data_IF_089033161591
#
_entry.id   IF_089033161591
#
_cell.length_a   1.000
_cell.length_b   1.000
_cell.length_c   1.000
_cell.angle_alpha   90.00
_cell.angle_beta   90.00
_cell.angle_gamma   90.00
#
_symmetry.space_group_name_H-M   'P 1'
#
loop_
_entity.id
_entity.type
_entity.pdbx_description
1 polymer ?
#
# COMPACT_ATOMS: atom_id res chain seq x y z
N UNK A 1 8.43 3.44 6.79
CA UNK A 1 7.45 2.90 7.08
C UNK A 1 6.32 3.10 6.19
N UNK A 2 5.24 1.52 6.29
CA UNK A 2 4.06 1.22 5.37
C UNK A 2 3.02 1.24 5.90
N UNK A 3 1.62 1.87 5.32
CA UNK A 3 0.30 1.33 5.54
C UNK A 3 -0.14 1.26 4.28
N UNK A 4 -1.87 0.46 4.78
CA UNK A 4 -2.53 -0.32 4.05
C UNK A 4 -4.22 -0.03 4.59
N UNK A 5 -4.78 0.09 3.40
CA UNK A 5 -5.97 0.42 3.63
C UNK A 5 -6.86 0.29 2.52
N UNK A 6 -8.04 -0.47 2.06
CA UNK A 6 -8.59 -0.23 1.13
C UNK A 6 -9.74 1.07 0.95
N UNK A 7 -9.25 1.90 0.98
CA UNK A 7 -9.01 3.44 1.21
C UNK A 7 -8.34 4.60 0.64
N UNK A 8 -8.63 5.47 0.05
CA UNK A 8 -8.01 6.39 -0.54
C UNK A 8 -6.43 6.96 0.63
N UNK A 9 -5.61 6.86 -0.15
CA UNK A 9 -3.83 6.96 0.62
C UNK A 9 -3.68 7.95 1.28
N UNK A 10 -4.72 9.43 0.57
CA UNK A 10 -4.72 11.00 1.22
C UNK A 10 -4.63 10.78 2.58
N UNK A 11 -4.33 11.52 2.91
CA UNK A 11 -3.70 11.22 4.77
C UNK A 11 -2.65 10.88 5.40
N UNK A 12 -2.45 9.52 4.72
CA UNK A 12 -1.42 9.03 5.34
C UNK A 12 -0.25 9.15 5.47
N UNK A 13 0.14 10.24 4.64
CA UNK A 13 1.93 10.99 4.15
C UNK A 13 1.81 11.52 5.59
N UNK A 14 1.19 11.66 6.84
CA UNK A 14 1.35 12.40 7.57
C UNK A 14 1.94 10.78 8.77
N UNK A 15 1.47 9.75 8.36
CA UNK A 15 2.01 8.64 9.43
C UNK A 15 2.66 8.18 9.01
N UNK A 16 2.95 7.78 7.97
CA UNK A 16 4.28 6.96 6.71
C UNK A 16 5.50 8.02 7.01
N UNK A 17 5.25 9.05 6.61
CA UNK A 17 6.57 9.88 6.82
C UNK A 17 7.44 10.44 4.63
N UNK A 18 8.01 10.62 5.02
CA UNK A 18 8.75 11.14 3.38
C UNK A 18 9.26 10.04 2.66
N UNK A 19 9.78 9.20 3.44
CA UNK A 19 10.15 7.79 2.57
C UNK A 19 9.70 6.66 3.37
N UNK A 20 7.91 6.88 3.44
CA UNK A 20 7.21 6.12 3.85
C UNK A 20 6.18 5.50 2.07
N UNK A 21 5.33 4.73 2.64
CA UNK A 21 4.49 4.18 1.34
C UNK A 21 3.21 4.04 2.14
N UNK A 22 2.09 4.73 1.39
CA UNK A 22 1.01 4.45 1.41
C UNK A 22 -0.07 3.47 0.23
N UNK A 23 -0.38 2.14 0.66
CA UNK A 23 -0.84 1.30 -0.19
C UNK A 23 -2.30 1.42 -0.18
N UNK A 24 -3.14 1.69 -0.85
CA UNK A 24 -4.90 2.12 -1.11
C UNK A 24 -5.28 2.45 -2.55
N UNK A 25 -6.33 2.86 -2.41
CA UNK A 25 -6.84 3.39 -3.98
C UNK A 25 -7.23 4.41 -4.02
N UNK A 26 -6.85 5.14 -5.37
CA UNK A 26 -6.89 5.98 -5.64
C UNK A 26 -7.89 7.03 -6.85
N UNK A 27 -8.60 5.66 -6.86
CA UNK A 27 -9.66 5.42 -7.88
C UNK A 27 -10.85 4.88 -7.38
N UNK A 28 -11.69 5.04 -7.84
CA UNK A 28 -13.39 4.27 -7.94
C UNK A 28 -13.05 2.57 -8.08
N UNK A 29 -13.76 1.98 -6.79
CA UNK A 29 -13.67 0.59 -7.24
C UNK A 29 -14.14 0.21 -8.68
N UNK A 30 -14.39 -1.24 -8.39
CA UNK A 30 -14.96 -2.02 -10.07
C UNK A 30 -16.14 -3.53 -9.02
N UNK A 31 -17.17 -3.93 -10.40
CA UNK A 31 -17.66 -4.68 -9.50
C UNK A 31 -17.21 -6.24 -10.31
N UNK A 32 -16.50 -7.15 -9.24
CA UNK A 32 -16.04 -8.37 -8.78
C UNK A 32 -16.03 -8.52 -7.56
N UNK A 33 -15.47 -10.24 -7.29
CA UNK A 33 -15.70 -10.40 -5.84
C UNK A 33 -14.01 -9.68 -5.25
N UNK A 34 -14.31 -9.74 -3.79
CA UNK A 34 -13.68 -8.80 -2.76
C UNK A 34 -12.28 -9.68 -3.07
N UNK A 35 -12.12 -11.12 -3.25
CA UNK A 35 -10.71 -10.91 -3.33
C UNK A 35 -9.93 -11.44 -4.61
N UNK A 36 -10.65 -10.63 -5.64
CA UNK A 36 -10.57 -10.73 -7.18
C UNK A 36 -10.12 -9.23 -7.08
N UNK A 37 -10.38 -8.08 -6.48
CA UNK A 37 -10.21 -6.82 -6.24
C UNK A 37 -9.26 -6.86 -5.78
N UNK A 38 -8.92 -6.99 -4.58
CA UNK A 38 -8.02 -7.05 -3.40
C UNK A 38 -7.10 -7.53 -4.17
N UNK A 39 -6.86 -8.34 -5.13
CA UNK A 39 -5.51 -9.17 -6.06
C UNK A 39 -5.08 -7.99 -6.76
N UNK A 40 -6.22 -7.32 -7.80
CA UNK A 40 -6.36 -6.40 -8.85
C UNK A 40 -5.77 -4.99 -8.48
N UNK A 41 -6.43 -4.46 -6.97
CA UNK A 41 -5.70 -3.54 -6.83
C UNK A 41 -4.43 -3.56 -5.41
N UNK A 42 -3.35 -4.98 -5.75
CA UNK A 42 -2.68 -4.87 -5.12
C UNK A 42 -2.61 -4.77 -3.53
N UNK A 43 -3.81 -4.60 -2.97
CA UNK A 43 -4.46 -4.87 -1.16
C UNK A 43 -3.82 -6.36 -1.00
N UNK A 44 -2.84 -6.50 -1.18
CA UNK A 44 -2.10 -7.62 -0.44
C UNK A 44 -0.97 -7.90 0.63
N UNK A 45 -0.57 -8.91 1.16
CA UNK A 45 0.48 -8.85 2.00
C UNK A 45 1.87 -9.16 1.58
N UNK A 46 2.01 -9.98 0.37
CA UNK A 46 2.76 -9.61 -0.42
C UNK A 46 3.57 -8.40 -0.77
N UNK A 47 2.41 -7.25 -1.52
CA UNK A 47 2.95 -6.24 -1.70
C UNK A 47 3.04 -5.51 -0.48
N UNK A 48 2.88 -5.84 0.60
CA UNK A 48 2.88 -4.68 2.10
C UNK A 48 4.70 -5.39 2.18
N UNK A 49 4.95 -6.73 2.64
CA UNK A 49 6.55 -7.37 2.43
C UNK A 49 7.07 -6.16 1.70
N UNK A 50 6.91 -6.63 0.31
CA UNK A 50 7.55 -6.08 -0.59
C UNK A 50 8.40 -4.64 -0.50
N UNK A 51 7.34 -4.16 0.03
CA UNK A 51 7.19 -2.35 -0.13
C UNK A 51 8.43 -2.33 1.82
N UNK A 52 7.93 -2.95 2.33
CA UNK A 52 8.91 -2.94 3.66
C UNK A 52 10.52 -3.20 3.19
N UNK A 53 10.61 -4.76 2.58
CA UNK A 53 12.15 -4.79 2.30
C UNK A 53 12.68 -3.48 1.22
N UNK A 54 11.97 -3.33 0.35
CA UNK A 54 12.42 -1.96 -0.16
C UNK A 54 13.17 -1.24 0.52
N UNK A 55 12.23 -0.16 1.62
CA UNK A 55 12.52 0.44 2.62
C UNK A 55 13.50 0.09 3.12
N UNK A 56 13.83 -1.16 4.02
CA UNK A 56 14.99 -1.66 4.84
C UNK A 56 16.13 -1.84 4.33
N UNK A 57 16.04 -1.96 2.80
CA UNK A 57 17.31 -2.01 1.75
C UNK A 57 17.75 -0.95 1.67
N UNK A 58 16.80 0.62 1.50
CA UNK A 58 17.48 1.65 1.35
C UNK A 58 17.88 2.83 2.37
N UNK A 59 17.42 2.46 3.97
CA UNK A 59 17.60 3.03 5.00
C UNK A 59 19.51 2.47 5.43
N UNK A 60 19.26 1.01 4.98
CA UNK A 60 20.99 0.17 4.99
C UNK A 60 22.11 0.61 4.33
N UNK A 61 22.06 1.75 3.73
CA UNK A 61 22.49 2.25 2.22
C UNK A 61 23.44 3.44 2.73
#
# INVERSE_FOLDING_TARGET
RVSIEAGTPLGWERYVGTDGVAIGLSHFGASAPAADLYRHFGLTAERVVQEAERQVARDGS
#
